data_IF_560842944624
#
_entry.id   IF_560842944624
#
_cell.length_a   1.000
_cell.length_b   1.000
_cell.length_c   1.000
_cell.angle_alpha   90.00
_cell.angle_beta   90.00
_cell.angle_gamma   90.00
#
_symmetry.space_group_name_H-M   'P 1'
#
loop_
_entity.id
_entity.type
_entity.pdbx_description
1 polymer ?
#
# COMPACT_ATOMS: atom_id res chain seq x y z
N UNK A 1 -1.98 -46.24 -11.02
CA UNK A 1 -2.20 -44.41 -11.31
C UNK A 1 -1.70 -43.75 -10.15
N UNK A 2 -0.86 -42.95 -10.28
CA UNK A 2 -0.09 -42.23 -9.25
C UNK A 2 -0.63 -40.89 -8.77
N UNK A 3 -1.24 -40.41 -7.73
CA UNK A 3 -1.56 -39.39 -7.39
C UNK A 3 -0.29 -38.30 -7.47
N UNK A 4 -0.42 -37.15 -8.08
CA UNK A 4 0.89 -36.20 -8.45
C UNK A 4 0.19 -34.74 -7.33
N UNK A 5 0.55 -35.08 -6.43
CA UNK A 5 0.08 -33.66 -5.74
C UNK A 5 0.88 -32.62 -6.09
N UNK A 6 0.48 -31.90 -6.97
CA UNK A 6 0.95 -30.31 -7.47
C UNK A 6 1.02 -29.41 -6.22
N UNK A 7 2.55 -29.00 -5.89
CA UNK A 7 2.64 -27.86 -4.90
C UNK A 7 2.40 -25.95 -6.01
N UNK A 8 2.13 -25.23 -4.95
CA UNK A 8 1.82 -24.21 -5.69
C UNK A 8 3.03 -23.15 -5.14
N UNK A 9 4.11 -22.71 -5.84
CA UNK A 9 5.45 -21.84 -5.55
C UNK A 9 4.57 -20.57 -5.55
N UNK A 10 4.60 -19.35 -4.40
CA UNK A 10 3.39 -18.26 -4.67
C UNK A 10 4.11 -16.75 -5.43
N UNK A 11 5.66 -17.19 -6.03
CA UNK A 11 6.18 -16.22 -6.10
C UNK A 11 6.19 -16.29 -7.57
N UNK A 12 5.81 -17.13 -8.33
CA UNK A 12 6.10 -17.28 -10.22
C UNK A 12 5.19 -18.38 -10.54
N UNK A 13 4.24 -18.60 -10.35
CA UNK A 13 3.21 -19.51 -10.80
C UNK A 13 3.38 -20.63 -11.66
N UNK A 14 4.50 -21.29 -10.88
CA UNK A 14 5.42 -22.52 -11.64
C UNK A 14 4.91 -23.39 -10.89
N UNK A 15 3.43 -24.72 -11.92
CA UNK A 15 4.07 -25.67 -11.55
C UNK A 15 5.06 -27.03 -11.21
N UNK A 16 5.53 -27.05 -9.97
CA UNK A 16 6.61 -28.50 -9.71
C UNK A 16 5.87 -29.63 -9.01
N UNK A 17 6.00 -31.03 -9.61
CA UNK A 17 5.92 -32.13 -9.28
C UNK A 17 6.35 -31.62 -7.66
N UNK A 18 6.27 -32.94 -7.30
CA UNK A 18 7.05 -33.40 -5.86
C UNK A 18 8.61 -34.18 -5.74
N UNK A 19 8.63 -34.61 -7.40
CA UNK A 19 9.82 -35.36 -8.22
C UNK A 19 10.70 -34.08 -8.55
N UNK A 20 10.42 -33.00 -8.77
CA UNK A 20 11.46 -31.67 -8.97
C UNK A 20 11.55 -30.70 -8.01
N UNK A 21 11.00 -30.79 -7.35
CA UNK A 21 10.95 -30.37 -5.69
C UNK A 21 12.03 -30.76 -5.17
N UNK A 22 11.99 -32.25 -4.97
CA UNK A 22 13.60 -32.74 -4.19
C UNK A 22 14.69 -32.55 -5.69
N UNK A 23 14.85 -32.35 -6.31
CA UNK A 23 15.68 -32.46 -7.75
C UNK A 23 16.40 -30.96 -7.40
N UNK A 24 15.51 -29.76 -7.51
CA UNK A 24 15.71 -28.24 -6.81
C UNK A 24 16.75 -27.92 -5.91
N UNK A 25 15.80 -28.81 -4.79
CA UNK A 25 16.15 -28.49 -3.14
C UNK A 25 17.90 -29.62 -3.39
N UNK A 26 18.07 -30.99 -3.84
CA UNK A 26 19.04 -31.13 -4.15
C UNK A 26 20.27 -30.31 -4.66
N UNK A 27 19.90 -29.26 -5.89
CA UNK A 27 20.50 -28.47 -6.68
C UNK A 27 21.42 -27.51 -5.50
N UNK A 28 19.95 -27.21 -4.76
CA UNK A 28 20.29 -25.78 -4.11
C UNK A 28 20.88 -26.15 -2.72
N UNK A 29 21.34 -27.21 -2.41
CA UNK A 29 21.83 -27.86 -1.00
C UNK A 29 23.69 -27.58 -1.91
N UNK A 30 23.56 -28.16 -2.95
CA UNK A 30 25.00 -28.70 -3.63
C UNK A 30 25.34 -26.89 -3.89
N UNK A 31 24.84 -26.42 -4.13
CA UNK A 31 25.20 -25.03 -4.78
C UNK A 31 25.74 -23.90 -3.68
N UNK A 32 24.72 -24.29 -2.49
CA UNK A 32 25.49 -23.94 -1.00
C UNK A 32 26.29 -24.51 -0.04
N UNK A 33 26.70 -25.42 -0.73
CA UNK A 33 28.04 -26.42 -0.37
C UNK A 33 29.19 -25.59 -0.89
N UNK A 34 28.82 -25.99 -2.65
CA UNK A 34 29.97 -25.64 -3.30
C UNK A 34 30.39 -23.86 -3.09
N UNK A 35 29.53 -23.18 -2.94
CA UNK A 35 29.89 -22.17 -3.12
C UNK A 35 30.83 -21.97 -1.48
N UNK A 36 29.50 -22.50 0.13
CA UNK A 36 30.76 -22.62 0.69
C UNK A 36 32.35 -22.83 0.64
N UNK A 37 32.22 -24.20 -0.06
CA UNK A 37 33.85 -24.53 -0.59
C UNK A 37 34.91 -24.04 -1.39
N UNK A 38 34.06 -23.20 -1.83
CA UNK A 38 34.33 -22.16 -3.01
C UNK A 38 34.79 -20.75 -2.12
N UNK A 39 34.32 -20.46 -1.15
CA UNK A 39 34.85 -18.96 -0.58
C UNK A 39 35.71 -19.73 0.78
N UNK A 40 35.67 -21.01 1.35
CA UNK A 40 36.54 -21.45 2.02
C UNK A 40 38.25 -21.34 1.23
N UNK A 41 37.77 -21.80 -0.44
CA UNK A 41 39.38 -21.91 -0.72
C UNK A 41 40.27 -20.64 -0.88
N UNK A 42 39.00 -19.67 -1.14
CA UNK A 42 39.47 -17.96 -2.05
C UNK A 42 39.78 -17.19 -0.49
N UNK A 43 38.47 -17.60 -0.02
CA UNK A 43 39.18 -16.11 1.21
C UNK A 43 40.33 -16.77 2.27
N UNK A 44 40.53 -18.43 2.71
CA UNK A 44 41.71 -18.10 2.93
C UNK A 44 43.38 -17.91 2.76
N UNK A 45 43.26 -17.81 1.47
CA UNK A 45 44.41 -16.84 0.71
C UNK A 45 45.07 -15.52 0.37
N UNK A 46 43.70 -14.77 0.43
CA UNK A 46 43.47 -13.35 0.80
C UNK A 46 43.33 -12.59 2.05
N UNK A 47 42.41 -12.84 2.93
CA UNK A 47 42.15 -12.15 3.86
C UNK A 47 42.50 -12.86 5.12
N UNK A 48 43.11 -11.32 6.10
CA UNK A 48 43.69 -11.76 7.57
C UNK A 48 42.77 -12.72 8.58
N UNK A 49 43.22 -13.90 8.94
CA UNK A 49 42.65 -14.21 9.79
C UNK A 49 41.37 -13.72 10.58
N UNK A 50 41.16 -12.51 11.14
CA UNK A 50 40.59 -12.06 12.12
C UNK A 50 39.36 -11.62 11.43
N UNK A 51 39.17 -11.30 10.11
CA UNK A 51 38.20 -11.03 9.00
C UNK A 51 37.36 -11.72 8.41
N UNK A 52 38.58 -13.19 8.94
CA UNK A 52 37.58 -13.98 7.96
C UNK A 52 36.45 -15.09 8.79
N UNK A 53 36.78 -15.20 10.17
CA UNK A 53 36.01 -15.39 11.60
C UNK A 53 34.62 -15.29 11.07
N UNK A 54 34.56 -13.79 11.20
CA UNK A 54 33.62 -12.82 11.45
C UNK A 54 32.73 -12.88 10.18
N UNK A 55 33.05 -12.89 8.60
CA UNK A 55 32.47 -13.08 7.89
C UNK A 55 31.86 -14.51 7.41
N UNK A 56 32.09 -15.79 8.06
CA UNK A 56 31.62 -17.13 7.75
C UNK A 56 30.76 -17.05 8.86
N UNK A 57 30.96 -16.40 10.09
CA UNK A 57 29.51 -16.44 10.86
C UNK A 57 28.41 -15.47 10.54
N UNK A 58 28.83 -14.71 9.94
CA UNK A 58 27.60 -13.60 9.37
C UNK A 58 26.89 -14.31 8.61
N UNK A 59 27.76 -15.39 7.10
CA UNK A 59 26.85 -15.87 6.35
C UNK A 59 26.63 -16.94 7.00
N UNK A 60 26.87 -17.74 7.88
CA UNK A 60 26.19 -18.90 8.57
C UNK A 60 25.11 -18.27 8.91
N UNK A 61 25.04 -17.32 9.69
CA UNK A 61 23.43 -16.84 10.80
C UNK A 61 22.43 -16.56 9.51
N UNK A 62 23.36 -16.19 8.21
CA UNK A 62 22.49 -15.64 7.00
C UNK A 62 21.61 -17.16 6.52
N UNK A 63 22.48 -17.46 6.50
CA UNK A 63 21.81 -19.40 5.97
C UNK A 63 21.19 -19.98 6.74
N UNK A 64 21.22 -19.86 8.11
CA UNK A 64 20.28 -20.57 8.82
C UNK A 64 19.17 -20.07 9.02
N UNK A 65 19.05 -18.49 9.27
CA UNK A 65 17.53 -17.82 9.12
C UNK A 65 17.17 -18.27 7.84
N UNK A 66 17.70 -18.04 7.16
CA UNK A 66 16.85 -18.59 5.26
C UNK A 66 16.59 -19.77 5.42
N UNK A 67 17.32 -20.90 6.14
CA UNK A 67 16.76 -22.11 6.41
C UNK A 67 15.46 -22.56 6.87
N UNK A 68 15.58 -21.43 8.45
CA UNK A 68 14.69 -21.81 9.12
C UNK A 68 13.10 -20.91 9.11
N UNK A 69 13.66 -19.96 8.40
CA UNK A 69 12.04 -18.76 7.84
C UNK A 69 11.51 -19.91 6.16
N UNK A 70 12.40 -20.55 5.79
CA UNK A 70 11.86 -21.61 5.19
C UNK A 70 11.19 -22.98 5.43
N UNK A 71 11.38 -23.34 6.48
CA UNK A 71 11.06 -24.24 7.40
C UNK A 71 9.77 -23.92 8.17
N UNK A 72 9.54 -22.73 8.65
CA UNK A 72 8.23 -21.90 8.83
C UNK A 72 7.13 -22.58 7.89
N UNK A 73 7.41 -21.98 6.63
CA UNK A 73 6.83 -22.11 5.59
C UNK A 73 6.06 -23.22 5.08
N UNK A 74 6.95 -24.08 5.30
CA UNK A 74 6.36 -25.47 5.30
C UNK A 74 6.09 -26.18 5.94
N UNK A 75 5.92 -25.66 7.60
CA UNK A 75 4.95 -26.40 8.54
C UNK A 75 4.19 -25.88 8.73
N UNK A 76 3.91 -24.06 7.86
CA UNK A 76 2.48 -23.46 7.79
C UNK A 76 1.89 -24.55 6.45
N UNK A 77 2.63 -25.36 6.01
CA UNK A 77 1.89 -26.30 4.59
C UNK A 77 1.44 -27.62 5.31
N UNK A 78 2.06 -28.01 6.47
CA UNK A 78 2.20 -29.27 6.93
C UNK A 78 0.82 -29.41 7.70
N UNK A 79 0.61 -28.45 8.92
CA UNK A 79 -0.14 -28.87 9.56
C UNK A 79 -1.38 -28.05 8.42
N UNK A 80 -2.80 -28.74 8.25
CA UNK A 80 -3.83 -28.41 6.98
C UNK A 80 -4.63 -26.90 7.71
N UNK A 81 -4.08 -26.20 8.35
CA UNK A 81 -4.95 -24.48 8.07
C UNK A 81 -4.99 -24.42 6.77
N UNK A 82 -6.52 -24.88 6.60
CA UNK A 82 -7.26 -24.33 5.56
C UNK A 82 -7.03 -22.30 5.36
N UNK A 83 -6.39 -22.02 4.64
CA UNK A 83 -6.06 -20.88 3.90
C UNK A 83 -6.98 -20.20 3.89
N UNK A 84 -7.91 -19.89 5.14
CA UNK A 84 -9.28 -18.85 5.31
C UNK A 84 -9.71 -18.42 3.60
N UNK A 85 -9.67 -18.82 2.49
CA UNK A 85 -9.76 -18.26 0.96
C UNK A 85 -11.19 -17.83 1.60
N UNK A 86 -11.36 -16.52 1.77
CA UNK A 86 -13.08 -15.99 2.35
C UNK A 86 -13.41 -16.04 1.23
N UNK A 87 -14.88 -16.99 0.99
CA UNK A 87 -15.64 -17.94 -0.07
C UNK A 87 -15.90 -16.68 -0.92
N UNK A 88 -15.52 -17.10 -2.50
CA UNK A 88 -15.79 -15.93 -3.29
C UNK A 88 -16.89 -15.71 -3.25
N UNK A 89 -18.21 -16.56 -2.76
CA UNK A 89 -19.78 -15.73 -2.75
C UNK A 89 -19.62 -14.69 -1.79
N UNK A 90 -19.18 -14.54 -0.55
CA UNK A 90 -18.99 -13.56 0.40
C UNK A 90 -18.05 -12.21 -0.10
N UNK A 91 -17.32 -12.42 -0.74
CA UNK A 91 -16.91 -11.19 -1.86
C UNK A 91 -17.36 -10.55 -2.86
N UNK A 92 -18.03 -11.01 -3.08
CA UNK A 92 -19.13 -10.60 -4.53
C UNK A 92 -20.09 -9.70 -3.71
N UNK A 93 -20.32 -10.66 -2.77
CA UNK A 93 -21.86 -10.13 -1.97
C UNK A 93 -21.71 -8.59 -1.51
N UNK A 94 -19.98 -8.98 -0.66
CA UNK A 94 -19.57 -7.34 -0.26
C UNK A 94 -19.85 -6.42 -0.94
N UNK A 95 -19.11 -6.80 -2.27
CA UNK A 95 -18.78 -5.89 -3.29
C UNK A 95 -20.56 -5.46 -3.70
N UNK A 96 -20.84 -5.90 -4.19
CA UNK A 96 -22.41 -5.64 -4.26
C UNK A 96 -22.95 -4.75 -3.24
N UNK A 97 -22.86 -5.03 -1.81
CA UNK A 97 -23.26 -4.35 -0.93
C UNK A 97 -22.37 -2.44 -1.30
N UNK A 98 -21.08 -2.59 -0.97
CA UNK A 98 -20.58 -1.60 -0.89
C UNK A 98 -20.69 -0.51 -2.50
N UNK A 99 -20.75 -1.34 -3.64
CA UNK A 99 -21.22 -0.43 -4.53
C UNK A 99 -22.60 -0.13 -4.91
N UNK A 100 -23.76 -0.80 -4.39
CA UNK A 100 -25.19 -0.72 -3.91
C UNK A 100 -25.67 0.56 -2.83
N UNK A 101 -24.51 0.82 -1.90
CA UNK A 101 -24.43 2.04 -0.96
C UNK A 101 -23.80 3.02 -1.19
N UNK A 102 -22.60 2.81 -2.60
CA UNK A 102 -22.40 4.17 -3.28
C UNK A 102 -23.56 5.16 -4.05
N UNK A 103 -23.80 3.81 -4.98
CA UNK A 103 -24.86 4.49 -5.63
C UNK A 103 -26.17 5.21 -5.08
N UNK A 104 -26.70 4.27 -3.78
CA UNK A 104 -27.58 5.35 -2.77
C UNK A 104 -27.18 6.75 -2.43
N UNK A 105 -26.30 6.89 -1.73
CA UNK A 105 -25.24 7.97 -1.27
C UNK A 105 -25.22 9.21 -2.52
N UNK A 106 -24.99 8.36 -3.64
CA UNK A 106 -24.84 9.36 -4.45
C UNK A 106 -26.07 10.02 -4.82
N UNK A 107 -27.27 9.65 -4.84
CA UNK A 107 -28.72 10.22 -4.99
C UNK A 107 -29.50 11.24 -3.55
N UNK A 108 -29.09 10.31 -2.74
CA UNK A 108 -29.55 10.76 -1.00
C UNK A 108 -28.34 11.24 -0.25
N UNK A 109 -29.09 11.54 0.74
CA UNK A 109 -27.85 11.88 1.79
C UNK A 109 -28.40 10.88 2.89
N UNK A 110 -27.37 10.48 3.43
CA UNK A 110 -27.17 9.07 4.49
C UNK A 110 -27.92 9.13 5.12
N UNK A 111 -28.80 10.08 6.04
CA UNK A 111 -29.65 9.92 7.16
C UNK A 111 -30.98 9.82 6.47
N UNK A 112 -31.43 9.75 5.57
CA UNK A 112 -32.42 9.34 4.66
C UNK A 112 -32.49 8.60 4.56
N UNK A 113 -31.56 7.19 4.00
CA UNK A 113 -31.31 6.00 3.24
C UNK A 113 -32.11 5.01 4.24
N UNK A 114 -33.02 3.96 4.16
CA UNK A 114 -32.75 2.92 4.85
C UNK A 114 -32.53 1.80 4.73
N UNK A 115 -32.40 1.09 5.12
CA UNK A 115 -31.84 -0.64 5.20
C UNK A 115 -32.29 -1.08 3.91
N UNK A 116 -34.09 -0.96 3.97
CA UNK A 116 -34.69 -1.05 2.66
C UNK A 116 -34.56 -1.15 1.27
N UNK A 117 -34.31 0.23 1.32
CA UNK A 117 -33.89 1.36 0.06
C UNK A 117 -32.34 0.67 -0.46
N UNK A 118 -31.38 0.23 0.10
CA UNK A 118 -30.12 -0.50 0.44
C UNK A 118 -30.00 -1.75 -0.22
N UNK A 119 -31.25 -2.91 0.73
CA UNK A 119 -31.39 -4.20 0.13
C UNK A 119 -32.15 -4.64 -1.60
N UNK A 120 -33.06 -3.24 -1.64
CA UNK A 120 -33.67 -3.36 -2.61
C UNK A 120 -32.99 -2.74 -3.95
N UNK A 121 -32.47 -2.22 -3.83
CA UNK A 121 -30.72 -1.15 -4.26
C UNK A 121 -30.24 -2.50 -4.89
N UNK A 122 -29.92 -3.60 -3.65
CA UNK A 122 -28.55 -4.54 -3.71
C UNK A 122 -29.24 -5.58 -4.45
N UNK A 123 -30.42 -6.04 -5.03
CA UNK A 123 -31.50 -7.40 -4.79
C UNK A 123 -30.95 -7.82 -3.73
N UNK A 124 -30.76 -7.91 -2.96
CA UNK A 124 -30.53 -9.03 -1.46
C UNK A 124 -31.73 -8.92 -0.81
N UNK A 125 -31.65 -10.24 0.18
CA UNK A 125 -32.53 -10.12 1.21
C UNK A 125 -32.03 -9.10 2.29
N UNK A 126 -33.10 -8.57 3.20
CA UNK A 126 -32.23 -8.05 4.26
C UNK A 126 -31.84 -8.78 5.48
N UNK A 127 -32.12 -10.37 5.42
CA UNK A 127 -30.75 -11.47 6.39
C UNK A 127 -30.06 -11.50 5.49
N UNK A 128 -29.37 -11.24 4.38
CA UNK A 128 -28.17 -11.28 4.14
C UNK A 128 -27.12 -9.99 4.61
N UNK A 129 -28.39 -9.10 4.06
CA UNK A 129 -27.92 -7.95 4.72
C UNK A 129 -27.53 -8.02 6.31
N UNK A 130 -27.90 -8.31 6.79
CA UNK A 130 -27.72 -8.59 8.51
C UNK A 130 -26.97 -9.59 8.98
N UNK A 131 -26.11 -10.41 7.60
CA UNK A 131 -25.26 -11.55 7.70
C UNK A 131 -23.91 -10.35 7.99
N UNK A 132 -24.10 -9.55 7.59
CA UNK A 132 -22.65 -8.66 7.59
C UNK A 132 -22.51 -7.39 8.24
N UNK A 133 -23.16 -6.41 8.21
CA UNK A 133 -23.50 -5.14 8.67
C UNK A 133 -24.91 -5.27 9.79
N UNK A 134 -24.93 -4.93 11.05
CA UNK A 134 -25.26 -4.49 12.13
C UNK A 134 -26.76 -3.93 11.60
N UNK A 135 -26.33 -2.31 11.06
CA UNK A 135 -27.42 -1.55 10.11
C UNK A 135 -26.90 -0.91 9.36
N UNK A 136 -26.86 0.59 8.85
CA UNK A 136 -26.75 1.58 7.83
C UNK A 136 -25.30 1.65 8.56
N UNK A 137 -25.07 2.22 9.66
CA UNK A 137 -24.34 2.80 10.46
C UNK A 137 -22.98 2.13 10.16
N UNK A 138 -23.09 1.04 10.85
CA UNK A 138 -21.93 -0.04 10.93
C UNK A 138 -21.40 -0.28 9.12
N UNK A 139 -22.05 -0.33 8.00
CA UNK A 139 -22.21 -0.51 6.71
C UNK A 139 -20.91 0.67 6.30
N UNK A 140 -21.38 2.30 6.27
CA UNK A 140 -21.36 3.40 6.21
C UNK A 140 -19.94 3.44 6.67
N UNK A 141 -19.59 3.10 8.24
CA UNK A 141 -18.45 3.19 9.12
C UNK A 141 -17.32 2.18 8.03
N UNK A 142 -17.63 1.02 8.09
CA UNK A 142 -16.40 0.04 7.66
C UNK A 142 -16.00 0.11 5.98
N UNK A 143 -17.34 1.20 4.77
CA UNK A 143 -17.19 1.90 3.63
C UNK A 143 -16.19 2.99 3.53
N UNK A 144 -16.09 4.09 4.72
CA UNK A 144 -15.21 5.20 5.07
C UNK A 144 -13.83 4.70 5.46
N UNK A 145 -13.80 3.47 6.43
CA UNK A 145 -12.72 3.03 6.67
C UNK A 145 -11.67 2.70 5.78
N UNK A 146 -12.30 1.66 5.15
CA UNK A 146 -11.65 1.02 3.56
C UNK A 146 -11.53 2.32 3.04
N UNK A 147 -12.31 3.12 2.15
CA UNK A 147 -11.85 3.92 1.80
C UNK A 147 -10.42 4.76 2.15
N UNK A 148 -10.38 5.28 3.30
CA UNK A 148 -9.36 5.82 3.76
C UNK A 148 -8.01 5.35 3.69
N UNK A 149 -8.22 3.82 3.98
CA UNK A 149 -6.63 2.41 3.85
C UNK A 149 -6.92 2.73 2.50
N UNK A 150 -7.61 2.40 1.25
CA UNK A 150 -7.28 2.52 0.09
C UNK A 150 -6.38 3.63 -0.28
N UNK A 151 -6.76 4.87 0.01
CA UNK A 151 -6.19 5.81 -0.42
C UNK A 151 -5.22 6.38 0.35
N UNK A 152 -5.05 5.86 1.55
CA UNK A 152 -3.45 5.96 2.53
C UNK A 152 -2.42 5.06 1.62
N UNK A 153 -2.87 3.78 0.63
CA UNK A 153 -2.35 2.78 0.35
C UNK A 153 -1.63 3.39 -0.72
N UNK A 154 -2.51 4.36 -1.67
CA UNK A 154 -2.50 5.05 -3.17
C UNK A 154 -2.05 6.14 -3.13
N UNK A 155 -1.32 6.96 -2.22
CA UNK A 155 -0.78 7.99 -1.59
C UNK A 155 0.86 7.15 -1.55
N UNK A 156 1.74 7.77 -2.39
CA UNK A 156 3.09 7.42 -2.59
C UNK A 156 3.45 8.91 -1.83
N UNK A 157 4.22 9.22 -0.85
CA UNK A 157 5.11 10.44 -0.89
C UNK A 157 6.49 10.05 -0.47
N UNK A 158 7.27 9.11 -1.28
CA UNK A 158 8.55 8.55 -1.53
C UNK A 158 9.07 9.11 -2.25
N UNK A 159 8.35 10.17 -2.99
CA UNK A 159 9.24 11.45 -3.91
C UNK A 159 9.68 12.31 -2.82
N UNK A 160 9.63 12.70 -1.72
CA UNK A 160 10.19 13.40 -1.08
C UNK A 160 11.26 12.87 -0.19
N UNK A 161 12.18 11.52 -0.37
CA UNK A 161 13.57 11.35 -0.38
C UNK A 161 14.66 11.40 -0.92
N UNK A 162 13.92 11.74 -2.53
CA UNK A 162 15.08 12.72 -3.57
C UNK A 162 16.04 13.48 -3.16
N UNK A 163 17.12 14.02 -2.81
CA UNK A 163 17.97 14.68 -2.96
C UNK A 163 17.33 16.11 -3.85
N UNK A 164 17.48 17.34 -2.86
CA UNK A 164 16.88 18.63 -3.73
C UNK A 164 17.41 18.88 -5.05
N UNK A 165 18.39 18.42 -5.86
CA UNK A 165 19.17 18.52 -7.04
C UNK A 165 18.17 17.67 -7.85
N UNK A 166 17.53 16.88 -7.74
CA UNK A 166 16.91 15.92 -8.94
C UNK A 166 14.94 16.32 -8.93
N UNK A 167 15.13 17.97 -9.24
CA UNK A 167 13.77 18.49 -9.50
C UNK A 167 13.31 17.52 -10.28
N UNK A 168 14.00 17.33 -11.54
CA UNK A 168 13.22 16.80 -12.40
C UNK A 168 12.65 15.34 -12.08
N UNK A 169 12.91 14.46 -11.21
CA UNK A 169 12.26 13.26 -10.98
C UNK A 169 10.96 13.76 -10.61
N UNK A 170 10.63 14.98 -9.68
CA UNK A 170 9.16 15.24 -10.01
C UNK A 170 8.04 14.91 -10.95
N UNK A 171 8.30 15.46 -11.56
CA UNK A 171 8.06 15.74 -13.41
C UNK A 171 7.71 14.33 -13.78
N UNK A 172 8.73 13.38 -13.68
CA UNK A 172 8.75 11.98 -13.94
C UNK A 172 8.22 10.84 -13.68
N UNK A 173 7.49 11.61 -12.37
CA UNK A 173 7.41 10.23 -10.93
C UNK A 173 6.21 10.74 -10.69
N UNK A 174 5.91 11.95 -10.12
CA UNK A 174 4.22 12.25 -9.81
C UNK A 174 2.66 11.61 -10.70
N UNK A 175 2.98 11.84 -11.99
CA UNK A 175 1.97 11.83 -13.07
C UNK A 175 1.25 10.50 -12.55
N UNK A 176 2.86 9.59 -11.79
CA UNK A 176 2.16 7.72 -12.19
C UNK A 176 2.08 7.55 -10.99
N UNK A 177 2.34 8.59 -9.95
CA UNK A 177 2.21 8.43 -8.69
C UNK A 177 0.70 8.93 -8.26
N UNK A 178 -0.37 9.43 -9.23
CA UNK A 178 -1.61 10.47 -8.63
C UNK A 178 -2.44 9.57 -9.75
N UNK A 179 -2.47 8.89 -10.71
CA UNK A 179 -2.96 8.54 -11.50
C UNK A 179 -3.67 7.10 -10.72
N UNK A 180 -3.23 6.03 -10.30
CA UNK A 180 -4.33 5.71 -9.13
C UNK A 180 -5.59 6.17 -8.50
N UNK A 181 -5.11 7.41 -7.76
CA UNK A 181 -6.08 8.18 -7.23
C UNK A 181 -7.16 8.70 -8.67
N UNK A 182 -6.48 9.22 -9.33
CA UNK A 182 -7.86 9.72 -10.48
C UNK A 182 -8.58 8.72 -11.09
N UNK A 183 -8.32 7.25 -11.15
CA UNK A 183 -9.13 5.88 -11.77
C UNK A 183 -9.75 5.54 -10.43
N UNK A 184 -9.73 5.91 -9.35
CA UNK A 184 -10.71 5.59 -8.38
C UNK A 184 -11.43 7.45 -8.10
N UNK A 185 -11.13 7.74 -8.76
CA UNK A 185 -12.15 9.65 -8.14
C UNK A 185 -13.57 9.13 -7.94
N UNK A 186 -13.95 8.86 -9.12
CA UNK A 186 -15.90 8.57 -8.88
C UNK A 186 -15.99 8.02 -7.21
N UNK A 187 -15.40 7.09 -6.84
CA UNK A 187 -15.54 6.51 -5.63
C UNK A 187 -14.95 7.42 -3.97
N UNK A 188 -14.17 8.11 -4.43
CA UNK A 188 -13.67 8.98 -3.53
C UNK A 188 -14.40 10.53 -3.62
N UNK A 189 -15.08 10.93 -5.00
CA UNK A 189 -15.98 11.80 -4.38
C UNK A 189 -17.22 11.48 -4.06
N UNK A 190 -17.69 10.25 -4.20
CA UNK A 190 -18.75 9.74 -3.22
C UNK A 190 -18.40 9.68 -1.60
N UNK A 191 -17.18 9.43 -1.55
CA UNK A 191 -16.47 9.27 0.10
C UNK A 191 -16.77 11.19 0.86
N UNK A 192 -16.35 11.65 0.15
CA UNK A 192 -15.98 12.97 0.31
C UNK A 192 -17.30 14.06 0.24
N UNK A 193 -18.58 13.53 -0.58
CA UNK A 193 -20.06 14.51 -0.81
C UNK A 193 -20.29 14.51 0.38
N UNK A 194 -20.98 16.02 0.23
CA UNK A 194 -21.64 16.39 1.11
C UNK A 194 -23.31 15.44 1.84
N UNK A 195 -23.71 14.37 1.03
CA UNK A 195 -24.20 13.27 1.00
C UNK A 195 -23.66 12.37 1.67
N UNK A 196 -22.76 11.78 2.27
CA UNK A 196 -21.62 11.10 2.82
C UNK A 196 -22.01 11.53 4.50
N UNK A 197 -22.49 13.00 4.75
CA UNK A 197 -22.26 13.34 6.32
C UNK A 197 -20.97 13.04 7.25
N UNK A 198 -20.05 13.15 6.04
CA UNK A 198 -18.48 12.95 7.08
C UNK A 198 -17.81 13.75 6.62
N UNK A 199 -16.87 13.58 7.38
CA UNK A 199 -15.86 14.51 7.02
C UNK A 199 -14.37 13.72 6.77
N UNK A 200 -14.50 12.94 5.51
CA UNK A 200 -13.32 11.77 4.83
C UNK A 200 -12.34 12.69 4.38
N UNK A 201 -12.99 14.18 3.56
CA UNK A 201 -11.98 15.02 3.17
C UNK A 201 -10.97 14.84 3.81
N UNK A 202 -11.17 15.78 4.99
CA UNK A 202 -10.26 16.73 6.31
C UNK A 202 -9.50 14.98 7.07
N UNK A 203 -10.00 13.93 6.72
CA UNK A 203 -9.17 12.82 7.30
C UNK A 203 -8.17 12.39 6.29
N UNK A 204 -8.69 12.60 5.12
CA UNK A 204 -7.41 12.00 3.58
C UNK A 204 -6.88 12.78 4.18
N UNK A 205 -7.06 14.24 4.41
CA UNK A 205 -5.77 15.67 4.27
C UNK A 205 -4.53 15.43 5.94
N UNK A 206 -5.69 15.09 6.66
CA UNK A 206 -5.06 14.46 7.97
C UNK A 206 -3.43 12.84 7.28
N UNK A 207 -4.21 12.19 7.30
CA UNK A 207 -3.56 10.83 6.55
C UNK A 207 -2.50 11.23 5.78
N UNK A 208 -2.55 12.17 4.62
CA UNK A 208 -1.71 13.10 4.03
C UNK A 208 -0.66 13.57 4.86
N UNK A 209 -0.78 14.37 5.36
CA UNK A 209 -0.01 15.43 6.63
C UNK A 209 0.83 14.48 6.70
N UNK A 210 0.18 13.49 8.13
CA UNK A 210 1.37 11.87 8.75
C UNK A 210 1.77 11.40 8.24
N UNK A 211 1.71 11.26 6.92
CA UNK A 211 2.67 10.34 5.76
C UNK A 211 3.86 11.36 5.23
N UNK A 212 3.54 12.99 5.29
CA UNK A 212 4.53 13.40 4.70
C UNK A 212 5.46 14.30 6.13
N UNK A 213 4.86 14.20 7.32
CA UNK A 213 6.03 14.39 8.49
C UNK A 213 6.70 13.40 8.89
N UNK A 214 5.93 11.41 8.63
CA UNK A 214 6.76 10.59 8.90
C UNK A 214 8.22 10.69 7.56
N UNK A 215 8.09 11.19 6.57
CA UNK A 215 8.78 10.85 5.56
C UNK A 215 10.09 12.29 5.87
N UNK A 216 9.56 13.43 6.24
CA UNK A 216 10.40 14.73 6.51
C UNK A 216 11.47 14.29 7.75
N UNK A 217 10.77 13.50 8.53
CA UNK A 217 11.88 12.77 9.94
C UNK A 217 13.03 12.27 9.76
N UNK A 218 12.88 11.48 8.28
CA UNK A 218 14.03 10.58 7.82
C UNK A 218 14.96 11.50 6.77
N UNK A 219 14.89 12.55 6.67
CA UNK A 219 15.91 13.98 5.71
C UNK A 219 16.74 14.65 6.90
N UNK A 220 17.14 15.29 6.31
CA UNK A 220 18.17 16.44 6.85
C UNK A 220 16.98 17.39 7.53
N UNK A 221 16.24 17.37 7.03
CA UNK A 221 15.43 18.64 7.93
C UNK A 221 14.84 18.02 9.39
N UNK A 222 15.10 17.15 9.44
CA UNK A 222 14.56 16.80 11.57
C UNK A 222 15.31 17.90 12.36
N UNK A 223 16.34 18.96 11.82
CA UNK A 223 16.78 19.30 12.95
C UNK A 223 15.47 20.89 13.17
N UNK A 224 14.48 20.72 12.39
CA UNK A 224 13.85 21.99 12.82
C UNK A 224 13.03 21.53 14.03
N UNK A 225 12.11 23.19 14.59
CA UNK A 225 11.24 22.79 15.64
C UNK A 225 10.04 21.73 15.04
N UNK A 226 9.61 20.94 15.97
CA UNK A 226 8.44 19.75 15.66
C UNK A 226 7.46 20.98 15.17
N UNK A 227 6.95 21.79 15.88
CA UNK A 227 5.86 22.64 15.69
C UNK A 227 5.85 23.36 13.97
N UNK A 228 6.83 23.50 13.61
CA UNK A 228 7.34 23.83 12.23
C UNK A 228 6.85 22.98 11.16
N UNK A 229 7.60 21.81 11.61
CA UNK A 229 7.46 20.41 10.37
C UNK A 229 5.84 20.30 10.67
N UNK A 230 5.12 19.98 11.70
CA UNK A 230 3.63 19.75 11.46
C UNK A 230 2.54 21.02 10.78
N UNK A 231 3.13 22.35 10.84
CA UNK A 231 2.45 23.19 10.20
C UNK A 231 2.81 23.09 8.73
N UNK A 232 4.32 22.77 8.05
CA UNK A 232 4.27 22.36 6.67
C UNK A 232 3.98 21.37 6.41
N UNK A 233 3.59 20.09 7.00
CA UNK A 233 3.17 18.72 6.79
C UNK A 233 1.45 19.34 6.38
N UNK A 234 0.57 20.12 7.52
CA UNK A 234 -0.23 20.42 7.36
C UNK A 234 -0.95 21.14 5.64
N UNK A 235 -0.16 22.32 5.57
CA UNK A 235 -0.29 23.41 4.59
C UNK A 235 0.37 22.34 3.37
N UNK A 236 1.14 21.78 3.07
CA UNK A 236 1.71 20.58 2.06
C UNK A 236 0.39 20.05 1.69
N UNK A 237 -0.09 19.48 2.65
CA UNK A 237 -1.12 18.29 2.68
C UNK A 237 -2.43 18.88 2.29
N UNK A 238 -2.84 19.91 2.59
CA UNK A 238 -3.95 20.98 2.94
C UNK A 238 -3.79 21.21 1.10
N UNK A 239 -3.03 21.79 0.77
CA UNK A 239 -2.58 22.32 -0.32
C UNK A 239 -2.57 21.27 -1.82
N UNK A 240 -2.29 20.32 -1.22
CA UNK A 240 -2.12 18.77 -2.69
C UNK A 240 -3.67 18.64 -2.51
N UNK A 241 -4.36 18.47 -1.43
CA UNK A 241 -5.89 17.87 -1.54
C UNK A 241 -6.73 18.68 -1.56
N UNK A 242 -6.88 20.14 -2.31
CA UNK A 242 -7.13 21.01 -2.71
C UNK A 242 -7.16 20.80 -4.22
N UNK A 243 -5.52 20.83 -4.71
CA UNK A 243 -5.68 20.40 -5.69
C UNK A 243 -6.65 18.79 -6.60
N UNK A 244 -6.26 18.16 -6.01
CA UNK A 244 -7.40 16.98 -6.37
C UNK A 244 -8.16 16.97 -6.16
N UNK A 245 -8.52 17.42 -5.67
CA UNK A 245 -10.59 17.58 -5.29
C UNK A 245 -11.48 19.05 -6.66
N UNK A 246 -10.21 19.63 -6.60
CA UNK A 246 -10.19 20.76 -7.66
C UNK A 246 -9.99 19.84 -9.49
N UNK A 247 -9.03 19.44 -9.47
CA UNK A 247 -9.21 17.88 -10.29
C UNK A 247 -10.09 17.29 -10.86
N UNK A 248 -10.56 16.62 -9.67
CA UNK A 248 -11.76 15.71 -9.77
C UNK A 248 -13.00 16.20 -9.87
N UNK A 249 -13.27 17.14 -9.76
CA UNK A 249 -14.75 18.03 -9.30
C UNK A 249 -14.77 19.16 -10.83
N UNK A 250 -13.83 20.02 -10.67
CA UNK A 250 -13.71 21.03 -12.14
C UNK A 250 -13.02 20.73 -13.12
N UNK A 251 -12.04 20.59 -13.54
CA UNK A 251 -10.94 19.94 -14.57
C UNK A 251 -10.63 18.64 -14.77
N UNK A 252 -11.69 17.45 -14.45
CA UNK A 252 -11.56 15.97 -15.04
C UNK A 252 -11.19 15.73 -16.12
N UNK A 253 -10.73 16.40 -17.43
CA UNK A 253 -10.24 16.15 -18.23
C UNK A 253 -8.74 17.16 -18.45
N UNK A 254 -8.06 17.29 -17.93
CA UNK A 254 -6.74 17.32 -17.28
C UNK A 254 -6.00 16.84 -17.01
N UNK A 255 -4.94 16.17 -17.57
CA UNK A 255 -4.04 14.93 -17.46
C UNK A 255 -3.03 15.07 -16.17
N UNK A 256 -2.72 13.34 -15.58
CA UNK A 256 -2.07 13.67 -14.40
C UNK A 256 -0.53 14.38 -14.66
N UNK A 257 -0.18 14.64 -16.25
CA UNK A 257 1.29 15.13 -16.00
C UNK A 257 1.11 16.85 -15.91
N UNK A 258 -0.24 17.01 -16.04
CA UNK A 258 -0.60 18.63 -16.21
C UNK A 258 -0.94 19.07 -14.54
N UNK A 259 -1.33 18.14 -13.61
CA UNK A 259 -1.72 17.88 -12.58
C UNK A 259 -0.61 18.18 -11.66
N UNK A 260 0.41 17.26 -11.98
CA UNK A 260 1.69 17.01 -11.32
C UNK A 260 2.86 18.30 -11.28
N UNK A 261 2.60 18.83 -12.52
CA UNK A 261 3.48 20.09 -12.41
C UNK A 261 2.74 21.35 -12.20
N UNK A 262 1.53 21.54 -11.87
CA UNK A 262 0.23 22.26 -10.52
C UNK A 262 1.25 22.26 -9.28
N UNK A 263 1.17 20.51 -9.04
CA UNK A 263 1.59 20.52 -7.63
C UNK A 263 2.89 20.80 -7.36
N UNK A 264 4.02 20.23 -8.06
CA UNK A 264 5.35 20.88 -8.30
C UNK A 264 5.57 21.97 -8.13
N UNK A 265 4.34 23.03 -8.83
CA UNK A 265 4.99 24.38 -8.82
C UNK A 265 4.27 24.97 -7.30
N UNK A 266 3.57 24.68 -6.89
CA UNK A 266 2.85 25.06 -5.74
C UNK A 266 3.83 24.41 -4.64
N UNK A 267 4.49 23.20 -4.83
CA UNK A 267 5.78 22.74 -3.65
C UNK A 267 6.83 23.98 -3.91
N UNK A 268 7.28 24.16 -4.89
CA UNK A 268 8.33 25.62 -4.76
C UNK A 268 7.85 26.51 -4.71
N UNK A 269 6.65 27.28 -4.75
CA UNK A 269 6.53 28.44 -4.49
C UNK A 269 5.84 28.66 -2.94
N UNK A 270 5.54 27.34 -2.23
CA UNK A 270 5.26 27.31 -0.79
C UNK A 270 6.16 26.95 0.42
N UNK A 271 7.21 26.36 0.17
CA UNK A 271 7.85 25.35 0.79
C UNK A 271 9.81 25.72 0.16
N UNK A 272 9.52 26.22 -0.67
CA UNK A 272 11.35 26.43 -1.24
C UNK A 272 11.48 27.90 -0.36
N UNK A 273 11.35 28.87 -0.04
CA UNK A 273 11.98 29.86 -0.18
C UNK A 273 12.13 29.56 1.65
N UNK A 274 11.49 29.25 2.35
CA UNK A 274 11.88 28.89 3.77
C UNK A 274 12.62 28.38 4.45
N UNK A 275 12.92 26.87 3.59
CA UNK A 275 14.06 26.19 3.37
C UNK A 275 15.32 26.80 3.10
N UNK A 276 16.00 27.58 2.13
CA UNK A 276 17.07 28.75 1.70
C UNK A 276 17.42 29.77 2.65
N UNK A 277 16.54 30.13 3.49
CA UNK A 277 17.30 30.69 4.41
C UNK A 277 17.79 31.07 5.77
N UNK A 278 18.13 29.35 5.82
CA UNK A 278 18.93 28.96 7.07
C UNK A 278 20.25 28.22 6.85
N UNK A 279 20.83 29.18 5.56
CA UNK A 279 22.50 29.08 5.39
C UNK A 279 23.02 30.10 5.99
#
# INVERSE_FOLDING_TARGET
MSNVINILCPANGIFYSLRNFFIVHNSFLYIQISLYIIYNVFCKRILPAVFYEELVKQLFIQISCFTLYFLQDIIVITRGESIITEDLRVKKTKKTIEYGFLDCVKKNTFSKITVKELTDTMMINKSTFYKYYDDKYDLRSYILAKGLTDFSNSIDVSYLYFPHREVNCYEEKLPSAIQPIFDHRKELMILWSKNMESNVFEQMQDIYAKKFLISLKKTKHKNLPESFQILNANLFAASAMQIIKWWFEISPNSTSKEIAHIITICIKSGSYDILQDTN
#
